data_IF_714260591560
#
_entry.id   IF_714260591560
#
_cell.length_a   1.000
_cell.length_b   1.000
_cell.length_c   1.000
_cell.angle_alpha   90.00
_cell.angle_beta   90.00
_cell.angle_gamma   90.00
#
_symmetry.space_group_name_H-M   'P 1'
#
loop_
_entity.id
_entity.type
_entity.pdbx_description
1 polymer ?
#
# COMPACT_ATOMS: atom_id res chain seq x y z
N UNK A 1 -3.09 -2.51 66.50
CA UNK A 1 -3.42 -4.19 66.47
C UNK A 1 -3.24 -3.99 65.18
N UNK A 2 -2.01 -4.82 63.98
CA UNK A 2 -1.55 -5.73 64.13
C UNK A 2 -2.61 -7.11 63.67
N UNK A 3 -2.29 -7.17 62.36
CA UNK A 3 -1.89 -8.54 61.58
C UNK A 3 -2.27 -8.68 60.03
N UNK A 4 -0.82 -8.68 59.25
CA UNK A 4 -0.82 -9.85 58.40
C UNK A 4 -0.70 -11.40 58.99
N UNK A 5 -1.32 -12.16 58.12
CA UNK A 5 -0.02 -12.79 57.71
C UNK A 5 -0.81 -13.71 55.95
N UNK A 6 -0.59 -14.67 55.51
CA UNK A 6 1.02 -15.00 55.44
C UNK A 6 1.50 -15.66 54.07
N UNK A 7 2.68 -15.92 53.41
CA UNK A 7 2.95 -16.18 52.40
C UNK A 7 2.67 -18.00 52.72
N UNK A 8 3.06 -18.46 51.42
CA UNK A 8 2.86 -20.04 51.34
C UNK A 8 3.39 -20.20 49.91
N UNK A 9 4.44 -20.86 49.93
CA UNK A 9 5.53 -21.13 49.05
C UNK A 9 5.21 -22.87 48.58
N UNK A 10 5.49 -23.04 47.56
CA UNK A 10 6.08 -24.76 47.28
C UNK A 10 5.67 -25.46 45.71
N UNK A 11 6.80 -25.57 45.25
CA UNK A 11 6.94 -26.34 43.81
C UNK A 11 6.11 -26.44 42.87
N UNK A 12 6.84 -26.61 41.64
CA UNK A 12 6.96 -27.07 40.77
C UNK A 12 6.81 -28.82 40.60
N UNK A 13 5.75 -29.55 39.66
CA UNK A 13 5.70 -30.62 38.91
C UNK A 13 6.06 -30.75 37.86
N UNK A 14 7.13 -31.29 37.78
CA UNK A 14 7.60 -31.90 36.52
C UNK A 14 6.92 -33.54 36.66
N UNK A 15 6.12 -33.56 35.14
CA UNK A 15 5.97 -35.19 35.17
C UNK A 15 6.35 -35.21 34.09
N UNK A 16 6.75 -36.38 33.70
CA UNK A 16 7.84 -36.85 32.19
C UNK A 16 6.94 -37.90 31.67
N UNK A 17 6.39 -38.14 30.38
CA UNK A 17 6.93 -39.52 29.71
C UNK A 17 5.56 -40.02 28.97
N UNK A 18 5.98 -40.50 27.86
CA UNK A 18 5.59 -41.50 26.85
C UNK A 18 4.38 -41.11 25.61
N UNK A 19 4.43 -40.71 24.62
CA UNK A 19 5.04 -42.05 23.18
C UNK A 19 3.75 -42.50 22.44
N UNK A 20 3.25 -41.61 21.47
CA UNK A 20 3.97 -42.49 20.28
C UNK A 20 2.69 -41.54 19.37
N UNK A 21 3.15 -40.63 18.50
CA UNK A 21 3.58 -40.76 16.76
C UNK A 21 2.10 -41.04 16.01
N UNK A 22 1.49 -40.27 15.41
CA UNK A 22 2.11 -39.70 13.62
C UNK A 22 2.17 -38.55 13.10
N UNK A 23 3.41 -38.67 12.39
CA UNK A 23 4.02 -37.54 11.55
C UNK A 23 3.48 -37.51 10.17
N UNK A 24 2.77 -36.95 9.48
CA UNK A 24 2.37 -36.10 8.11
C UNK A 24 2.86 -34.90 7.70
N UNK A 25 4.60 -35.00 7.52
CA UNK A 25 5.04 -33.69 6.88
C UNK A 25 5.22 -33.86 5.45
N UNK A 26 4.67 -32.81 4.80
CA UNK A 26 5.23 -33.27 3.42
C UNK A 26 6.30 -32.12 3.07
N UNK A 27 7.23 -32.36 3.43
CA UNK A 27 8.12 -31.05 3.06
C UNK A 27 8.93 -31.70 1.77
N UNK A 28 8.18 -30.49 0.81
CA UNK A 28 9.34 -30.64 -0.74
C UNK A 28 10.64 -30.17 -0.28
N UNK A 29 11.61 -30.94 -0.36
CA UNK A 29 13.00 -30.38 -0.34
C UNK A 29 13.15 -30.33 -1.81
N UNK A 30 13.90 -28.93 -2.60
CA UNK A 30 14.71 -28.77 -3.46
C UNK A 30 16.20 -28.62 -2.97
N UNK A 31 16.80 -29.89 -2.77
CA UNK A 31 18.47 -29.99 -2.59
C UNK A 31 18.95 -30.22 -4.30
N UNK A 32 19.18 -29.59 -4.85
CA UNK A 32 19.99 -30.07 -5.86
C UNK A 32 21.75 -29.72 -5.64
N UNK A 33 21.94 -30.58 -5.51
CA UNK A 33 23.73 -30.94 -5.44
C UNK A 33 24.63 -30.41 -6.55
N UNK A 34 25.06 -29.33 -6.06
CA UNK A 34 25.98 -28.82 -6.80
C UNK A 34 27.47 -29.68 -7.20
N UNK A 35 27.85 -30.21 -6.50
CA UNK A 35 28.72 -31.20 -6.79
C UNK A 35 29.36 -32.37 -7.11
N UNK A 36 28.64 -32.99 -7.77
CA UNK A 36 28.85 -34.70 -8.65
C UNK A 36 28.79 -34.78 -9.48
N UNK A 37 28.38 -33.14 -10.47
CA UNK A 37 28.38 -33.18 -12.39
C UNK A 37 30.02 -32.46 -12.59
N UNK A 38 30.69 -32.81 -11.90
CA UNK A 38 31.89 -31.80 -12.38
C UNK A 38 33.07 -33.07 -12.92
N UNK A 39 32.52 -34.23 -12.88
CA UNK A 39 33.25 -35.45 -12.87
C UNK A 39 33.37 -36.47 -14.71
N UNK A 40 32.00 -36.18 -15.42
CA UNK A 40 31.70 -36.72 -16.59
C UNK A 40 31.44 -36.14 -17.81
N UNK A 41 32.02 -34.57 -18.28
CA UNK A 41 31.58 -34.27 -19.32
C UNK A 41 33.00 -33.34 -19.97
N UNK A 42 33.69 -34.18 -20.70
CA UNK A 42 34.40 -33.13 -21.33
C UNK A 42 33.97 -33.27 -22.80
N UNK A 43 32.52 -33.70 -23.05
CA UNK A 43 32.39 -33.03 -24.44
C UNK A 43 30.96 -32.09 -24.27
N UNK A 44 31.24 -30.60 -24.50
CA UNK A 44 30.37 -30.04 -24.54
C UNK A 44 29.09 -30.54 -25.76
N UNK A 45 29.07 -31.55 -26.11
CA UNK A 45 28.18 -31.98 -27.39
C UNK A 45 26.99 -32.12 -26.51
N UNK A 46 27.03 -32.95 -25.57
CA UNK A 46 26.46 -33.61 -24.56
C UNK A 46 24.76 -33.03 -23.99
N UNK A 47 26.02 -31.60 -23.02
CA UNK A 47 24.87 -30.72 -22.45
C UNK A 47 24.55 -29.36 -23.41
N UNK A 48 24.87 -29.15 -24.35
CA UNK A 48 23.65 -28.72 -25.75
C UNK A 48 22.89 -29.29 -25.91
N UNK A 49 22.94 -30.75 -26.32
CA UNK A 49 21.71 -31.64 -26.82
C UNK A 49 20.88 -31.59 -25.38
N UNK A 50 21.32 -31.81 -24.41
CA UNK A 50 20.43 -32.04 -23.30
C UNK A 50 19.22 -30.56 -23.26
N UNK A 51 20.33 -29.73 -23.19
CA UNK A 51 19.76 -27.87 -22.87
C UNK A 51 18.89 -27.90 -24.46
N UNK A 52 18.91 -28.61 -25.60
CA UNK A 52 18.26 -28.10 -26.67
C UNK A 52 16.76 -29.27 -26.85
N UNK A 53 17.29 -30.75 -26.07
CA UNK A 53 16.12 -30.91 -25.58
C UNK A 53 15.14 -30.69 -24.47
N UNK A 54 15.40 -30.14 -23.63
CA UNK A 54 14.72 -29.61 -22.14
C UNK A 54 14.11 -28.49 -22.88
N UNK A 55 14.75 -27.51 -23.75
CA UNK A 55 14.22 -26.06 -24.26
C UNK A 55 12.90 -26.61 -24.99
N UNK A 56 13.04 -27.89 -25.57
CA UNK A 56 11.60 -28.08 -26.96
C UNK A 56 10.73 -28.99 -25.96
N UNK A 57 11.08 -29.75 -24.97
CA UNK A 57 10.43 -30.45 -24.27
C UNK A 57 9.81 -29.36 -23.09
N UNK A 58 10.04 -28.24 -22.48
CA UNK A 58 9.50 -26.89 -22.14
C UNK A 58 8.89 -26.24 -23.19
N UNK A 59 8.94 -25.93 -24.40
CA UNK A 59 8.43 -25.01 -25.47
C UNK A 59 7.05 -25.97 -25.88
N UNK A 60 7.13 -26.91 -26.05
CA UNK A 60 6.06 -27.84 -26.11
C UNK A 60 4.78 -28.52 -25.27
N UNK A 61 5.60 -28.97 -24.19
CA UNK A 61 4.69 -28.83 -22.95
C UNK A 61 4.03 -27.59 -21.79
N UNK A 62 4.91 -26.60 -21.94
CA UNK A 62 4.49 -25.12 -21.84
C UNK A 62 3.23 -24.51 -22.87
N UNK A 63 3.73 -24.85 -24.31
CA UNK A 63 2.71 -23.77 -24.70
C UNK A 63 1.71 -24.78 -25.01
N UNK A 64 1.29 -26.08 -24.87
CA UNK A 64 -0.10 -27.08 -24.52
C UNK A 64 -0.94 -26.90 -23.56
N UNK A 65 -0.39 -27.05 -22.03
CA UNK A 65 -0.48 -26.63 -20.58
C UNK A 65 -0.97 -24.69 -20.25
N UNK A 66 -0.39 -24.23 -20.79
CA UNK A 66 -0.62 -22.69 -21.07
C UNK A 66 -1.60 -21.95 -22.10
N UNK A 67 -2.61 -23.05 -22.16
CA UNK A 67 -3.87 -22.88 -23.04
C UNK A 67 -4.44 -21.58 -22.50
N UNK A 68 -4.73 -20.46 -23.20
CA UNK A 68 -5.22 -19.17 -22.69
C UNK A 68 -6.36 -19.26 -21.90
N UNK A 69 -5.55 -19.70 -20.28
CA UNK A 69 -6.66 -19.84 -19.14
C UNK A 69 -7.74 -18.54 -19.25
N UNK A 70 -8.82 -18.68 -19.37
CA UNK A 70 -9.78 -17.56 -19.05
C UNK A 70 -9.81 -17.28 -17.79
N UNK A 71 -10.21 -16.56 -18.10
CA UNK A 71 -9.61 -15.03 -16.44
C UNK A 71 -10.33 -15.55 -14.98
N UNK A 72 -9.53 -15.81 -14.31
CA UNK A 72 -10.45 -16.60 -13.14
C UNK A 72 -11.31 -15.83 -12.49
N UNK A 73 -11.35 -14.26 -12.84
CA UNK A 73 -12.52 -13.41 -12.92
C UNK A 73 -12.89 -12.20 -13.70
N UNK A 74 -14.04 -11.82 -13.98
CA UNK A 74 -13.89 -10.96 -14.49
C UNK A 74 -15.13 -9.76 -14.31
N UNK A 75 -14.73 -8.51 -14.08
CA UNK A 75 -15.80 -7.84 -13.35
C UNK A 75 -16.81 -7.34 -14.06
N UNK A 76 -18.05 -7.28 -13.45
CA UNK A 76 -19.52 -6.94 -14.25
C UNK A 76 -19.29 -5.74 -14.92
N UNK A 77 -19.56 -5.48 -16.33
CA UNK A 77 -19.97 -4.39 -16.93
C UNK A 77 -20.34 -2.85 -16.25
N UNK A 78 -21.24 -3.40 -14.98
CA UNK A 78 -21.68 -2.23 -14.63
C UNK A 78 -21.29 -1.94 -13.59
N UNK A 79 -20.07 -2.61 -13.25
CA UNK A 79 -19.38 -1.91 -12.12
C UNK A 79 -18.45 -1.26 -12.39
N UNK A 80 -17.80 -1.55 -13.36
CA UNK A 80 -16.85 -1.09 -13.95
C UNK A 80 -17.12 0.46 -14.82
N UNK A 81 -18.30 0.68 -15.68
CA UNK A 81 -18.97 1.45 -16.04
C UNK A 81 -19.59 2.41 -14.79
N UNK A 82 -19.55 2.19 -13.07
CA UNK A 82 -20.06 3.52 -12.14
C UNK A 82 -18.74 3.62 -11.47
N UNK A 83 -17.42 2.80 -11.87
CA UNK A 83 -15.91 2.92 -11.12
C UNK A 83 -15.67 4.54 -10.81
N UNK A 84 -15.09 4.95 -10.43
CA UNK A 84 -14.56 6.23 -10.12
C UNK A 84 -13.35 6.20 -11.00
N UNK A 85 -12.97 5.47 -11.79
CA UNK A 85 -11.79 4.88 -12.50
C UNK A 85 -12.61 5.78 -13.95
N UNK A 86 -13.33 4.65 -14.04
CA UNK A 86 -14.26 5.09 -15.59
C UNK A 86 -14.53 6.45 -15.46
N UNK A 87 -15.10 7.18 -14.58
CA UNK A 87 -15.57 8.54 -14.33
C UNK A 87 -14.16 9.81 -14.32
N UNK A 88 -13.42 9.00 -14.16
CA UNK A 88 -11.70 9.86 -14.27
C UNK A 88 -11.76 9.61 -15.77
N UNK A 89 -11.27 8.50 -16.62
CA UNK A 89 -10.96 8.66 -17.92
C UNK A 89 -11.90 8.97 -18.42
N UNK A 90 -12.98 8.91 -18.47
CA UNK A 90 -14.16 10.02 -19.18
C UNK A 90 -13.77 11.23 -19.93
N UNK A 91 -13.54 12.23 -18.29
CA UNK A 91 -13.08 12.90 -18.16
C UNK A 91 -11.55 13.42 -18.85
N UNK A 92 -10.26 12.64 -18.82
CA UNK A 92 -9.24 12.91 -19.54
C UNK A 92 -8.48 12.46 -21.07
N UNK A 93 -9.59 11.43 -21.02
CA UNK A 93 -9.33 10.94 -22.31
C UNK A 93 -10.52 10.82 -23.45
N UNK A 94 -11.75 11.30 -22.78
CA UNK A 94 -12.89 11.48 -23.66
C UNK A 94 -13.83 10.26 -24.02
N UNK A 95 -14.55 8.97 -23.16
CA UNK A 95 -14.77 7.84 -23.88
C UNK A 95 -15.54 7.11 -22.62
N UNK A 96 -16.63 7.35 -23.11
CA UNK A 96 -17.52 5.81 -22.82
C UNK A 96 -18.65 5.80 -23.70
N UNK A 97 -18.78 5.29 -25.31
CA UNK A 97 -19.70 5.35 -25.85
C UNK A 97 -20.48 4.35 -25.25
N UNK A 98 -21.86 4.12 -26.41
CA UNK A 98 -22.74 3.36 -25.75
C UNK A 98 -22.10 1.93 -25.19
N UNK A 99 -21.32 1.71 -25.19
CA UNK A 99 -20.59 0.04 -25.35
C UNK A 99 -20.09 0.11 -23.90
N UNK A 100 -20.00 1.70 -23.22
CA UNK A 100 -19.11 1.42 -21.93
C UNK A 100 -17.57 1.30 -21.54
N UNK A 101 -17.35 1.14 -20.50
CA UNK A 101 -15.56 1.03 -20.22
C UNK A 101 -15.18 -0.28 -20.00
N UNK A 102 -14.13 -0.02 -21.25
CA UNK A 102 -13.40 -1.52 -21.23
C UNK A 102 -11.82 -1.59 -21.16
N UNK A 103 -11.48 -2.74 -21.63
CA UNK A 103 -10.12 -2.79 -21.37
C UNK A 103 -9.29 -1.62 -22.66
N UNK A 104 -9.40 -1.52 -23.30
CA UNK A 104 -8.77 -0.34 -24.23
C UNK A 104 -9.07 1.24 -23.79
N UNK A 105 -10.18 1.35 -22.91
CA UNK A 105 -9.67 2.35 -22.60
C UNK A 105 -9.10 2.88 -20.92
N UNK A 106 -8.70 1.70 -20.54
CA UNK A 106 -7.86 1.58 -19.33
C UNK A 106 -6.01 1.91 -20.09
N UNK A 107 -6.23 1.04 -21.00
CA UNK A 107 -4.51 0.85 -21.89
C UNK A 107 -4.45 2.12 -22.61
N UNK A 108 -5.25 2.91 -23.03
CA UNK A 108 -5.17 4.61 -23.43
C UNK A 108 -5.06 5.28 -22.27
N UNK A 109 -5.69 5.15 -21.38
CA UNK A 109 -5.83 6.12 -19.92
C UNK A 109 -3.99 5.91 -19.63
N UNK A 110 -2.98 4.43 -18.97
CA UNK A 110 -2.17 4.01 -19.19
C UNK A 110 -0.99 4.69 -19.80
N UNK A 111 -1.65 4.29 -21.41
CA UNK A 111 -0.52 4.84 -22.27
C UNK A 111 -0.47 6.73 -22.18
N UNK A 112 -1.47 7.47 -22.15
CA UNK A 112 -1.62 8.90 -21.76
C UNK A 112 -0.47 9.17 -20.55
N UNK A 113 -0.67 8.17 -19.26
CA UNK A 113 -0.27 8.50 -18.27
C UNK A 113 1.23 8.42 -18.56
N UNK A 114 1.74 7.82 -18.74
CA UNK A 114 3.51 7.34 -19.47
C UNK A 114 3.70 8.51 -20.26
N UNK A 115 3.32 8.60 -21.65
CA UNK A 115 3.16 9.87 -22.91
C UNK A 115 3.35 10.96 -22.10
N UNK A 116 2.06 11.40 -21.58
CA UNK A 116 2.20 12.83 -20.90
C UNK A 116 1.83 12.82 -19.73
N UNK A 117 3.28 12.53 -18.88
CA UNK A 117 2.48 12.59 -17.17
C UNK A 117 2.33 13.71 -16.67
N UNK A 118 2.83 15.13 -17.01
CA UNK A 118 2.82 16.69 -17.06
C UNK A 118 1.01 16.75 -16.84
N UNK A 119 0.40 16.35 -17.76
CA UNK A 119 -1.21 16.52 -18.15
C UNK A 119 -2.19 15.83 -17.00
N UNK A 120 -1.18 14.26 -17.34
CA UNK A 120 -1.90 12.88 -16.46
C UNK A 120 -2.33 13.45 -15.22
N UNK A 121 -0.91 14.01 -14.26
CA UNK A 121 -1.05 14.21 -13.07
C UNK A 121 -1.43 15.39 -12.32
N UNK A 122 -1.70 16.06 -13.33
CA UNK A 122 -2.71 17.55 -12.97
C UNK A 122 -3.83 17.12 -12.99
N UNK A 123 -4.42 16.56 -14.03
CA UNK A 123 -5.81 16.04 -14.07
C UNK A 123 -5.57 14.95 -12.95
N UNK A 124 -5.12 14.34 -12.49
CA UNK A 124 -5.63 13.48 -11.25
C UNK A 124 -5.35 14.57 -10.09
N UNK A 125 -4.45 15.23 -9.86
CA UNK A 125 -4.31 16.74 -8.78
C UNK A 125 -5.62 17.06 -8.56
N UNK A 126 -6.28 17.60 -10.06
CA UNK A 126 -7.22 18.42 -9.79
C UNK A 126 -8.91 17.19 -9.74
N UNK A 127 -8.46 16.39 -10.17
CA UNK A 127 -10.04 15.40 -9.54
C UNK A 127 -10.26 14.73 -8.47
N UNK A 128 -8.67 14.71 -7.52
CA UNK A 128 -8.79 14.30 -6.56
C UNK A 128 -9.11 15.45 -5.42
N UNK A 129 -9.12 16.90 -5.72
CA UNK A 129 -9.40 17.81 -5.04
C UNK A 129 -8.62 17.98 -3.71
N UNK A 130 -7.02 17.73 -3.50
CA UNK A 130 -6.50 18.01 -2.43
C UNK A 130 -6.87 19.87 -1.82
N UNK A 131 -7.15 19.47 -0.95
CA UNK A 131 -6.71 21.06 0.05
C UNK A 131 -5.21 21.36 -0.49
N UNK A 132 -5.38 22.26 -0.38
CA UNK A 132 -4.05 23.03 -0.61
C UNK A 132 -3.89 23.90 -2.20
N UNK A 133 -2.97 24.55 -2.33
CA UNK A 133 -2.88 25.11 -3.61
C UNK A 133 -1.45 24.57 -4.62
N UNK A 134 -1.51 24.98 -5.61
CA UNK A 134 -1.00 24.92 -6.76
C UNK A 134 0.20 26.04 -6.68
N UNK A 135 1.68 25.80 -6.61
CA UNK A 135 2.36 27.25 -6.93
C UNK A 135 2.69 27.71 -8.34
N UNK A 136 3.36 28.61 -8.78
CA UNK A 136 3.40 29.28 -9.54
C UNK A 136 3.99 28.56 -10.88
N UNK A 137 4.99 27.67 -11.02
CA UNK A 137 4.97 26.60 -11.51
C UNK A 137 3.87 25.45 -12.59
N UNK A 138 2.91 25.18 -11.55
CA UNK A 138 2.24 24.04 -11.66
C UNK A 138 0.70 24.87 -12.44
N UNK A 139 0.69 26.10 -11.94
CA UNK A 139 -0.35 26.34 -12.60
C UNK A 139 0.17 27.07 -13.84
N UNK A 140 1.17 27.56 -14.80
CA UNK A 140 1.52 27.45 -16.56
C UNK A 140 0.69 26.19 -17.02
N UNK A 141 0.26 26.81 -18.32
CA UNK A 141 -0.82 25.35 -19.05
C UNK A 141 1.06 24.73 -19.27
N UNK A 142 1.72 25.14 -19.50
CA UNK A 142 3.22 24.29 -19.68
C UNK A 142 3.81 23.71 -18.69
N UNK A 143 2.88 23.59 -17.40
CA UNK A 143 3.72 23.83 -15.88
C UNK A 143 4.26 21.91 -15.43
N UNK A 144 5.15 21.89 -14.46
CA UNK A 144 6.04 21.11 -14.67
C UNK A 144 5.18 19.89 -13.88
N UNK A 145 4.96 19.03 -13.56
CA UNK A 145 5.09 17.33 -13.08
C UNK A 145 5.19 16.72 -13.99
N UNK A 146 5.81 15.35 -13.39
CA UNK A 146 7.44 15.55 -12.82
C UNK A 146 8.36 16.53 -13.74
N UNK A 147 9.22 16.84 -12.97
CA UNK A 147 10.21 17.70 -13.43
C UNK A 147 11.58 16.78 -13.46
N UNK A 148 11.85 15.93 -14.26
CA UNK A 148 12.59 15.04 -14.17
C UNK A 148 14.29 15.90 -14.33
N UNK A 149 15.19 15.35 -14.16
CA UNK A 149 16.97 16.02 -13.62
C UNK A 149 17.49 17.13 -13.98
N UNK A 150 17.59 17.81 -11.96
CA UNK A 150 18.30 18.85 -12.22
C UNK A 150 19.65 18.09 -10.41
N UNK A 151 19.24 16.79 -10.21
CA UNK A 151 19.93 16.77 -9.29
C UNK A 151 20.73 15.33 -9.34
N UNK A 152 21.02 14.66 -8.35
CA UNK A 152 21.61 13.46 -8.69
C UNK A 152 20.72 12.24 -9.26
N UNK A 153 20.77 11.20 -9.50
CA UNK A 153 20.47 9.66 -10.02
C UNK A 153 19.26 9.46 -9.04
N UNK A 154 18.05 10.11 -9.41
CA UNK A 154 16.98 9.45 -8.93
C UNK A 154 16.00 10.53 -8.09
N UNK A 155 16.55 11.66 -8.04
CA UNK A 155 16.59 12.64 -7.65
C UNK A 155 14.79 13.16 -8.35
N UNK A 156 13.42 13.35 -8.27
CA UNK A 156 12.39 13.86 -9.24
C UNK A 156 11.53 14.63 -8.03
N UNK A 157 11.27 15.65 -8.40
CA UNK A 157 10.30 16.68 -7.87
C UNK A 157 9.18 16.81 -8.41
N UNK A 158 8.15 16.24 -7.20
CA UNK A 158 6.83 16.24 -8.10
C UNK A 158 6.08 17.54 -7.20
N UNK A 159 5.40 18.12 -8.18
CA UNK A 159 4.54 19.41 -7.68
C UNK A 159 5.58 20.38 -6.71
N UNK A 160 7.04 20.73 -7.44
CA UNK A 160 7.86 21.87 -6.34
C UNK A 160 7.55 22.75 -5.86
N UNK A 161 6.48 23.51 -6.32
CA UNK A 161 5.94 25.11 -5.94
C UNK A 161 4.42 24.79 -5.32
N UNK A 162 4.00 23.56 -5.14
CA UNK A 162 2.58 23.20 -4.69
C UNK A 162 2.69 23.00 -2.98
N UNK A 163 1.91 23.58 -2.31
CA UNK A 163 1.68 23.61 -0.78
C UNK A 163 0.20 22.67 -0.41
N UNK A 164 0.53 21.42 0.23
CA UNK A 164 -0.54 20.60 0.96
C UNK A 164 -0.22 20.30 2.24
N UNK A 165 -1.00 20.07 3.25
CA UNK A 165 -0.80 19.40 4.55
C UNK A 165 -1.97 18.35 4.34
N UNK A 166 -0.59 16.91 5.08
CA UNK A 166 -1.54 15.73 4.86
C UNK A 166 -2.48 15.52 5.95
N UNK A 167 -2.16 16.51 7.37
CA UNK A 167 -3.61 16.50 8.04
C UNK A 167 -4.78 16.78 7.65
N UNK A 168 -4.17 18.34 7.14
CA UNK A 168 -5.94 19.22 6.30
C UNK A 168 -6.40 17.61 5.37
N UNK A 169 -5.81 17.34 4.66
CA UNK A 169 -6.12 16.26 3.54
C UNK A 169 -6.84 15.31 3.90
N UNK A 170 -6.56 14.74 5.21
CA UNK A 170 -7.23 13.73 5.53
C UNK A 170 -8.39 14.26 6.66
N UNK A 171 -8.41 15.61 7.60
CA UNK A 171 -9.40 16.07 8.63
C UNK A 171 -10.22 16.88 7.42
N UNK A 172 -9.98 17.68 6.46
CA UNK A 172 -10.53 18.45 6.04
C UNK A 172 -11.55 18.00 4.72
N UNK A 173 -13.13 18.78 4.68
CA UNK A 173 -13.44 18.67 3.81
C UNK A 173 -14.83 18.55 3.31
N UNK A 174 -16.06 18.32 2.17
CA UNK A 174 -17.19 18.57 2.34
C UNK A 174 -18.16 17.11 2.49
N UNK A 175 -17.12 15.82 3.06
CA UNK A 175 -17.28 14.63 3.08
C UNK A 175 -17.05 14.00 5.02
N UNK A 176 -16.72 15.44 5.33
CA UNK A 176 -16.02 15.18 7.12
C UNK A 176 -16.57 15.92 7.88
N UNK A 177 -17.89 16.22 8.06
CA UNK A 177 -18.58 16.70 9.36
C UNK A 177 -18.10 16.37 10.00
N UNK A 178 -18.90 17.02 11.06
CA UNK A 178 -17.92 16.73 12.81
C UNK A 178 -18.74 15.35 13.57
N UNK A 179 -19.90 14.87 12.67
CA UNK A 179 -20.72 13.97 13.38
C UNK A 179 -20.73 12.63 12.64
N UNK A 180 -19.87 12.88 11.56
CA UNK A 180 -19.54 11.56 10.58
C UNK A 180 -18.48 10.76 11.46
N UNK A 181 -18.43 9.55 11.08
CA UNK A 181 -17.70 8.47 12.10
C UNK A 181 -16.44 8.53 10.91
N UNK A 182 -14.84 8.99 11.44
CA UNK A 182 -13.56 8.97 10.65
C UNK A 182 -13.10 7.49 11.01
N UNK A 183 -12.94 6.82 12.40
CA UNK A 183 -12.75 5.38 12.72
C UNK A 183 -13.43 4.75 13.55
N UNK A 184 -13.09 3.31 12.76
CA UNK A 184 -13.31 2.33 13.51
C UNK A 184 -12.69 1.39 14.38
N UNK A 185 -12.77 1.15 15.24
CA UNK A 185 -11.36 1.12 16.51
C UNK A 185 -11.94 -0.52 17.05
N UNK A 186 -11.28 -1.94 16.49
CA UNK A 186 -11.61 -2.84 16.71
C UNK A 186 -10.24 -3.37 17.80
N UNK A 187 -10.99 -4.16 19.44
CA UNK A 187 -10.13 -4.58 19.83
C UNK A 187 -10.72 -5.54 20.74
N UNK A 188 -8.91 -6.61 21.27
CA UNK A 188 -9.72 -7.85 21.33
C UNK A 188 -10.49 -7.94 22.76
N UNK A 189 -10.52 -6.96 23.45
CA UNK A 189 -11.50 -6.41 24.55
C UNK A 189 -13.18 -6.35 24.55
N UNK A 190 -13.41 -5.81 23.47
CA UNK A 190 -15.05 -5.45 22.96
C UNK A 190 -15.37 -6.50 21.75
N UNK A 191 -16.59 -6.70 21.66
CA UNK A 191 -17.25 -7.26 20.34
C UNK A 191 -17.20 -5.90 19.86
N UNK A 192 -17.89 -5.02 20.59
CA UNK A 192 -18.69 -3.46 19.77
C UNK A 192 -17.49 -2.61 19.42
N UNK A 193 -16.79 -2.09 18.51
CA UNK A 193 -15.79 -0.95 18.17
C UNK A 193 -16.14 -0.22 18.76
N UNK A 194 -15.24 0.75 19.28
CA UNK A 194 -14.86 2.19 19.47
C UNK A 194 -15.17 3.00 18.32
N UNK A 195 -16.27 3.55 17.78
CA UNK A 195 -16.71 4.66 17.28
C UNK A 195 -16.05 6.06 17.20
N UNK A 196 -15.09 6.47 16.63
CA UNK A 196 -14.48 8.19 16.41
C UNK A 196 -14.89 8.50 15.22
N UNK A 197 -15.84 9.96 16.01
CA UNK A 197 -16.16 11.14 15.05
C UNK A 197 -15.29 12.18 14.45
N UNK A 198 -15.36 12.56 13.10
CA UNK A 198 -14.33 13.53 12.70
C UNK A 198 -13.91 14.74 13.68
N UNK A 199 -14.79 15.06 14.17
CA UNK A 199 -15.03 16.08 15.20
C UNK A 199 -13.95 15.96 16.37
N UNK A 200 -14.12 14.54 17.08
CA UNK A 200 -14.12 14.01 17.84
C UNK A 200 -12.38 14.02 17.76
N UNK A 201 -12.31 13.19 16.34
CA UNK A 201 -10.25 13.35 16.32
C UNK A 201 -9.76 14.15 15.58
N UNK A 202 -10.56 15.67 15.19
CA UNK A 202 -9.93 16.64 15.30
C UNK A 202 -9.53 17.50 16.24
N UNK A 203 -10.31 17.48 17.70
CA UNK A 203 -10.32 17.66 18.54
C UNK A 203 -8.58 16.83 19.80
N UNK A 204 -8.92 16.06 19.17
CA UNK A 204 -7.86 14.66 20.05
C UNK A 204 -6.11 15.57 19.46
N UNK A 205 -6.63 15.50 17.34
CA UNK A 205 -5.26 16.11 16.57
C UNK A 205 -4.75 17.61 17.36
N UNK A 206 -5.83 18.06 17.50
CA UNK A 206 -5.74 19.77 18.33
C UNK A 206 -4.90 19.75 19.41
N UNK A 207 -5.14 19.23 20.52
CA UNK A 207 -4.62 18.67 22.00
C UNK A 207 -3.09 18.21 21.29
N UNK A 208 -3.52 17.24 20.63
CA UNK A 208 -1.91 16.42 20.36
C UNK A 208 -1.22 17.64 19.77
N UNK A 209 -1.27 17.81 18.80
CA UNK A 209 -0.66 19.08 18.01
C UNK A 209 0.01 20.65 18.94
N UNK A 210 -0.96 20.62 19.68
CA UNK A 210 -0.64 22.16 20.85
C UNK A 210 0.20 21.77 21.85
N UNK A 211 0.18 20.14 21.74
CA UNK A 211 1.54 19.87 22.65
C UNK A 211 3.08 19.84 22.17
N UNK A 212 2.89 18.94 20.91
CA UNK A 212 4.15 19.02 20.11
C UNK A 212 4.83 20.54 20.02
N UNK A 213 3.87 21.10 19.45
CA UNK A 213 4.04 22.75 19.66
C UNK A 213 4.66 23.50 20.73
N UNK A 214 4.20 23.10 21.87
CA UNK A 214 4.59 23.69 23.25
C UNK A 214 5.84 23.16 23.54
N UNK A 215 6.21 21.75 23.17
CA UNK A 215 7.61 21.02 23.61
C UNK A 215 8.70 21.77 22.20
N UNK A 216 8.14 22.74 21.68
CA UNK A 216 9.26 23.19 20.27
C UNK A 216 8.88 22.28 19.33
N UNK A 217 8.39 21.57 18.80
CA UNK A 217 8.06 20.55 17.61
C UNK A 217 7.83 21.79 16.18
N UNK A 218 8.92 21.80 15.21
CA UNK A 218 8.46 22.55 14.14
C UNK A 218 8.44 21.86 12.96
N UNK A 219 8.45 22.57 11.71
CA UNK A 219 8.55 22.07 10.59
C UNK A 219 10.06 21.11 10.22
N UNK A 220 10.07 20.27 9.83
CA UNK A 220 11.12 19.23 9.96
C UNK A 220 11.79 18.30 10.63
N UNK A 221 11.01 18.46 11.67
CA UNK A 221 11.59 17.56 13.03
C UNK A 221 11.15 16.17 12.90
N UNK A 222 11.75 15.75 12.90
CA UNK A 222 11.08 13.92 13.38
C UNK A 222 10.28 13.95 14.64
N UNK A 223 9.01 12.95 14.97
CA UNK A 223 8.35 12.66 15.71
C UNK A 223 8.48 11.49 15.76
N UNK A 224 9.25 10.41 16.42
CA UNK A 224 9.03 9.07 16.49
C UNK A 224 8.06 8.68 17.53
N UNK A 225 7.23 7.41 17.49
CA UNK A 225 5.79 6.97 18.11
C UNK A 225 6.29 5.18 18.30
N UNK A 226 6.62 4.84 19.37
CA UNK A 226 5.99 3.45 19.88
C UNK A 226 4.60 3.38 20.16
N UNK A 227 3.68 3.12 19.50
CA UNK A 227 2.20 2.97 19.73
C UNK A 227 1.78 1.81 19.00
N UNK A 228 0.52 1.13 19.23
CA UNK A 228 -0.76 0.18 18.84
C UNK A 228 -1.04 0.79 17.58
N UNK A 229 -1.70 -0.40 16.79
CA UNK A 229 -2.89 0.35 15.52
C UNK A 229 -3.57 0.95 16.37
N UNK A 230 -4.09 1.62 17.10
CA UNK A 230 -5.47 2.29 17.56
C UNK A 230 -5.67 4.27 16.39
N UNK A 231 -6.51 4.34 17.63
CA UNK A 231 -7.26 5.93 16.95
C UNK A 231 -6.12 6.79 17.76
N UNK A 232 -5.38 6.55 18.62
CA UNK A 232 -4.17 7.11 19.24
C UNK A 232 -3.27 7.47 18.19
N UNK A 233 -2.98 6.45 17.67
CA UNK A 233 -1.80 6.63 16.64
C UNK A 233 -1.90 6.93 15.16
N UNK A 234 -3.45 7.13 15.22
CA UNK A 234 -4.10 7.85 14.10
C UNK A 234 -3.97 9.44 14.36
N UNK A 235 -4.30 9.93 15.88
CA UNK A 235 -4.07 11.16 16.27
C UNK A 235 -2.97 11.77 16.05
N UNK A 236 -2.23 10.94 16.58
CA UNK A 236 -0.66 11.21 17.06
C UNK A 236 0.52 11.75 15.67
N UNK A 237 -0.28 11.02 15.14
CA UNK A 237 0.45 11.27 13.13
C UNK A 237 0.00 12.26 12.83
N UNK A 238 -1.54 12.10 12.93
CA UNK A 238 -1.94 13.41 12.03
C UNK A 238 -1.83 15.15 12.79
N UNK A 239 -1.21 14.84 13.88
CA UNK A 239 -0.74 16.00 14.87
C UNK A 239 0.83 16.47 14.39
N UNK A 240 1.47 15.67 14.38
CA UNK A 240 2.73 15.34 13.97
C UNK A 240 3.06 16.14 12.22
N UNK A 241 2.37 15.76 11.74
CA UNK A 241 2.12 15.91 10.22
C UNK A 241 1.34 17.45 9.79
N UNK A 242 0.54 17.47 10.92
CA UNK A 242 0.02 19.02 10.51
C UNK A 242 1.17 19.86 10.61
N UNK A 243 2.13 19.91 11.57
CA UNK A 243 3.04 20.97 12.32
C UNK A 243 4.19 20.82 10.77
N UNK A 244 3.87 20.07 9.86
CA UNK A 244 5.57 19.41 8.72
C UNK A 244 6.55 19.29 9.18
#
# INVERSE_FOLDING_TARGET
QSSTPSQGDTRLHTAQSSSRRHRLFVRARLHFDYVHLHNSLRSGAAVHRWHKMARRALSRGAARALGTKAPSFKPQLADVNTSRLAAFSDKLIGCAGPRGYDRRHYERLHARSVSEPRQFWRAVFDAVRLPGSLGPRERDARGAVPWRDSGPPGAVDWFPDAAVNHAELLLEGPHKPDENLALLSYTERSAAPVETTYGALREEVGRLRAGLAADGVGPGDRVAGVVANDAGAAAAMLAATSLG
#
